data_IF_965398751337
#
_entry.id   IF_965398751337
#
_cell.length_a   1.000
_cell.length_b   1.000
_cell.length_c   1.000
_cell.angle_alpha   90.00
_cell.angle_beta   90.00
_cell.angle_gamma   90.00
#
_symmetry.space_group_name_H-M   'P 1'
#
loop_
_entity.id
_entity.type
_entity.pdbx_description
1 polymer ?
#
# COMPACT_ATOMS: atom_id res chain seq x y z
N UNK A 1 -17.95 38.82 -2.61
CA UNK A 1 -18.47 38.55 -3.72
C UNK A 1 -17.84 36.15 -3.84
N UNK A 2 -18.83 35.25 -3.51
CA UNK A 2 -18.59 34.39 -3.47
C UNK A 2 -17.75 34.03 -5.06
N UNK A 3 -16.53 33.37 -4.71
CA UNK A 3 -15.64 32.78 -5.92
C UNK A 3 -16.36 31.53 -6.63
N UNK A 4 -16.30 31.57 -7.18
CA UNK A 4 -17.28 30.50 -8.05
C UNK A 4 -16.70 29.43 -9.25
N UNK A 5 -17.21 27.98 -8.75
CA UNK A 5 -16.41 26.89 -9.10
C UNK A 5 -16.27 26.56 -10.68
N UNK A 6 -17.24 27.48 -11.41
CA UNK A 6 -17.34 27.42 -12.52
C UNK A 6 -16.52 28.20 -13.54
N UNK A 7 -16.15 29.51 -12.83
CA UNK A 7 -14.90 30.51 -13.08
C UNK A 7 -13.55 29.77 -12.97
N UNK A 8 -13.41 29.08 -11.40
CA UNK A 8 -12.20 28.33 -11.21
C UNK A 8 -11.92 26.90 -12.19
N UNK A 9 -13.00 26.51 -12.84
CA UNK A 9 -12.61 25.52 -14.12
C UNK A 9 -12.29 26.00 -14.78
N UNK A 10 -12.97 27.06 -15.78
CA UNK A 10 -12.51 28.15 -16.61
C UNK A 10 -11.14 28.26 -16.85
N UNK A 11 -10.90 28.76 -15.73
CA UNK A 11 -9.45 29.49 -15.21
C UNK A 11 -8.15 28.15 -14.92
N UNK A 12 -8.74 27.22 -14.72
CA UNK A 12 -8.16 25.77 -14.41
C UNK A 12 -7.25 25.26 -15.68
N UNK A 13 -8.40 25.81 -17.08
CA UNK A 13 -7.48 25.10 -18.33
C UNK A 13 -6.37 25.72 -18.69
N UNK A 14 -5.77 26.59 -17.99
CA UNK A 14 -4.25 27.00 -17.98
C UNK A 14 -3.80 26.48 -16.59
N UNK A 15 -2.70 25.93 -16.46
CA UNK A 15 -2.50 25.71 -15.08
C UNK A 15 -1.74 26.01 -14.12
N UNK A 16 -1.91 26.70 -12.93
CA UNK A 16 -2.21 27.48 -12.38
C UNK A 16 -2.92 28.78 -11.89
N UNK A 17 -4.00 29.41 -12.88
CA UNK A 17 -4.16 30.27 -12.98
C UNK A 17 -5.63 30.41 -12.41
N UNK A 18 -5.96 28.92 -12.17
CA UNK A 18 -7.29 28.94 -10.88
C UNK A 18 -7.15 28.84 -9.53
N UNK A 19 -6.22 28.95 -9.08
CA UNK A 19 -5.20 29.40 -7.57
C UNK A 19 -4.87 30.51 -7.73
N UNK A 20 -4.67 31.62 -8.83
CA UNK A 20 -4.66 33.25 -8.51
C UNK A 20 -6.24 33.87 -8.97
N UNK A 21 -7.35 33.22 -8.91
CA UNK A 21 -8.60 33.48 -8.84
C UNK A 21 -8.78 33.35 -7.82
N UNK A 22 -8.31 32.19 -6.88
CA UNK A 22 -8.69 31.64 -5.53
C UNK A 22 -7.67 32.39 -4.16
N UNK A 23 -7.01 33.27 -4.82
CA UNK A 23 -6.26 34.51 -4.07
C UNK A 23 -5.08 33.83 -3.95
N UNK A 24 -4.79 32.40 -4.46
CA UNK A 24 -3.91 31.48 -3.74
C UNK A 24 -2.35 31.83 -4.38
N UNK A 25 -1.72 32.64 -4.66
CA UNK A 25 -0.83 33.55 -5.91
C UNK A 25 0.42 32.63 -5.30
N UNK A 26 1.23 31.91 -4.00
CA UNK A 26 2.12 31.14 -4.12
C UNK A 26 2.18 29.73 -4.61
N UNK A 27 0.83 29.44 -4.27
CA UNK A 27 0.40 28.24 -5.21
C UNK A 27 0.19 28.22 -6.59
N UNK A 28 -0.37 29.46 -6.80
CA UNK A 28 -0.30 29.13 -8.59
C UNK A 28 0.73 29.32 -9.01
N UNK A 29 1.89 30.24 -8.96
CA UNK A 29 2.80 30.29 -9.66
C UNK A 29 4.21 29.24 -9.36
N UNK A 30 4.05 28.37 -8.32
CA UNK A 30 4.95 27.08 -8.33
C UNK A 30 4.28 25.94 -9.44
N UNK A 31 2.98 25.40 -9.22
CA UNK A 31 2.22 24.88 -10.69
C UNK A 31 3.02 25.45 -11.78
N UNK A 32 3.02 26.45 -12.03
CA UNK A 32 3.25 27.15 -13.18
C UNK A 32 4.57 27.44 -13.57
N UNK A 33 5.38 27.19 -12.56
CA UNK A 33 7.00 27.07 -12.61
C UNK A 33 7.15 25.24 -12.82
N UNK A 34 6.30 24.19 -12.25
CA UNK A 34 6.28 23.25 -12.85
C UNK A 34 6.02 22.69 -14.02
N UNK A 35 5.11 23.04 -14.57
CA UNK A 35 4.54 22.82 -15.42
C UNK A 35 5.64 23.80 -16.57
N UNK A 36 5.43 24.82 -17.08
CA UNK A 36 6.39 25.39 -18.09
C UNK A 36 7.60 25.29 -17.49
N UNK A 37 7.95 24.47 -16.31
CA UNK A 37 9.79 24.75 -16.41
C UNK A 37 9.92 22.98 -16.85
N UNK A 38 8.87 21.80 -16.51
CA UNK A 38 9.28 20.51 -17.15
C UNK A 38 8.86 20.67 -18.88
N UNK A 39 7.44 21.30 -19.34
CA UNK A 39 8.10 21.44 -20.68
C UNK A 39 9.21 22.25 -21.46
N UNK A 40 9.64 23.54 -20.68
CA UNK A 40 10.60 23.84 -21.33
C UNK A 40 12.34 23.07 -21.10
N UNK A 41 12.17 22.28 -19.86
CA UNK A 41 13.50 21.03 -19.45
C UNK A 41 13.21 19.93 -21.31
N UNK A 42 12.21 19.29 -21.23
CA UNK A 42 11.74 18.28 -22.05
C UNK A 42 12.10 18.83 -23.69
N UNK A 43 11.51 20.11 -24.14
CA UNK A 43 11.99 20.44 -25.17
C UNK A 43 13.67 21.10 -25.20
N UNK A 44 14.32 21.23 -24.11
CA UNK A 44 15.72 21.83 -24.74
C UNK A 44 16.39 20.41 -24.24
N UNK A 45 16.23 19.89 -23.83
CA UNK A 45 16.74 18.35 -23.65
C UNK A 45 16.82 17.49 -25.60
N UNK A 46 15.40 17.94 -26.31
CA UNK A 46 15.27 17.24 -27.34
C UNK A 46 16.03 18.01 -28.12
N UNK A 47 16.26 19.45 -27.80
CA UNK A 47 17.10 20.12 -29.08
C UNK A 47 18.50 20.10 -29.16
N UNK A 48 18.92 19.67 -27.57
CA UNK A 48 20.63 19.62 -27.68
C UNK A 48 20.93 18.25 -27.50
N UNK A 49 20.28 17.40 -27.41
CA UNK A 49 20.40 15.75 -27.91
C UNK A 49 20.17 15.68 -29.22
N UNK A 50 19.19 16.34 -30.19
CA UNK A 50 18.83 15.79 -31.35
C UNK A 50 18.42 14.59 -31.32
N UNK A 51 17.59 14.29 -30.13
CA UNK A 51 16.62 13.30 -30.36
C UNK A 51 15.14 13.04 -30.42
N UNK A 52 14.46 13.09 -30.42
CA UNK A 52 12.95 12.81 -30.30
C UNK A 52 12.51 11.73 -28.63
N UNK A 53 13.71 11.16 -28.06
CA UNK A 53 13.24 10.15 -27.42
C UNK A 53 12.51 11.10 -26.17
N UNK A 54 13.15 12.11 -25.76
CA UNK A 54 12.83 12.92 -24.65
C UNK A 54 11.50 13.49 -24.83
N UNK A 55 10.79 13.33 -25.95
CA UNK A 55 9.52 14.05 -25.94
C UNK A 55 8.70 12.70 -25.25
N UNK A 56 8.79 11.83 -24.86
CA UNK A 56 7.62 11.07 -24.08
C UNK A 56 7.71 11.45 -22.87
N UNK A 57 8.44 11.82 -22.28
CA UNK A 57 8.33 13.10 -21.26
C UNK A 57 7.58 13.90 -20.68
N UNK A 58 6.66 14.33 -21.90
CA UNK A 58 5.67 15.05 -22.16
C UNK A 58 4.12 14.55 -21.76
N UNK A 59 4.30 13.20 -21.35
CA UNK A 59 3.33 12.44 -20.39
C UNK A 59 3.15 13.20 -19.09
N UNK A 60 4.08 14.01 -18.58
CA UNK A 60 3.82 14.45 -17.31
C UNK A 60 2.96 15.35 -17.11
N UNK A 61 3.11 16.54 -18.35
CA UNK A 61 2.36 17.67 -18.64
C UNK A 61 0.83 17.43 -18.28
N UNK A 62 0.07 16.72 -18.52
CA UNK A 62 -1.50 16.30 -18.48
C UNK A 62 -1.89 15.51 -17.21
N UNK A 63 -1.14 14.91 -16.52
CA UNK A 63 -0.64 14.87 -15.08
C UNK A 63 -0.65 16.01 -14.35
N UNK A 64 0.22 17.11 -14.10
CA UNK A 64 0.55 18.03 -13.50
C UNK A 64 -1.12 18.80 -13.99
N UNK A 65 -1.15 19.11 -14.95
CA UNK A 65 -2.58 19.80 -15.37
C UNK A 65 -3.91 19.49 -14.92
N UNK A 66 -4.07 18.12 -14.79
CA UNK A 66 -5.04 17.82 -14.39
C UNK A 66 -4.96 17.75 -12.56
N UNK A 67 -4.08 17.43 -11.84
CA UNK A 67 -3.61 18.06 -10.65
C UNK A 67 -4.34 19.27 -10.30
N UNK A 68 -3.47 19.64 -10.92
CA UNK A 68 -3.79 21.91 -11.18
C UNK A 68 -5.43 22.01 -11.28
N UNK A 69 -6.01 21.55 -11.91
CA UNK A 69 -7.91 21.84 -12.05
C UNK A 69 -8.12 21.30 -10.60
N UNK A 70 -8.03 19.76 -10.61
CA UNK A 70 -8.99 19.16 -8.95
C UNK A 70 -8.47 20.12 -7.67
N UNK A 71 -7.20 19.88 -7.61
CA UNK A 71 -6.53 21.04 -6.68
C UNK A 71 -7.21 22.07 -6.44
N UNK A 72 -7.57 23.18 -7.83
CA UNK A 72 -8.05 24.53 -7.33
C UNK A 72 -10.08 24.29 -7.21
N UNK A 73 -10.25 23.49 -8.10
CA UNK A 73 -11.42 22.96 -7.31
C UNK A 73 -11.78 22.51 -5.99
N UNK A 74 -11.09 21.47 -5.43
CA UNK A 74 -10.97 21.30 -3.99
C UNK A 74 -11.06 22.45 -2.98
N UNK A 75 -9.98 23.24 -3.59
CA UNK A 75 -9.96 24.71 -2.71
C UNK A 75 -10.75 25.70 -2.99
N UNK A 76 -11.57 25.61 -4.15
CA UNK A 76 -12.34 26.36 -4.18
C UNK A 76 -13.54 26.45 -3.29
N UNK A 77 -14.03 24.58 -3.36
CA UNK A 77 -14.99 24.53 -2.51
C UNK A 77 -14.49 25.04 -0.93
N UNK A 78 -13.48 24.16 -0.38
CA UNK A 78 -13.44 24.87 1.00
C UNK A 78 -13.12 26.25 1.42
N UNK A 79 -12.95 27.26 0.22
CA UNK A 79 -12.83 28.89 0.54
C UNK A 79 -14.49 28.65 0.78
N UNK A 80 -15.20 28.61 -0.25
CA UNK A 80 -17.00 28.34 0.04
C UNK A 80 -17.53 28.27 0.85
N UNK A 81 -17.35 26.87 1.83
CA UNK A 81 -17.12 26.50 3.16
C UNK A 81 -16.91 27.85 4.19
N UNK A 82 -16.32 28.45 3.62
CA UNK A 82 -16.04 29.64 5.15
C UNK A 82 -14.34 29.33 5.17
N UNK A 83 -13.72 28.40 5.21
CA UNK A 83 -12.64 28.03 5.91
C UNK A 83 -11.46 28.63 5.29
N UNK A 84 -10.86 29.07 6.18
CA UNK A 84 -9.12 30.33 5.99
C UNK A 84 -8.43 29.55 5.07
N UNK A 85 -8.46 29.27 4.24
CA UNK A 85 -6.90 28.20 3.53
C UNK A 85 -5.65 29.57 3.32
N UNK A 86 -4.56 28.68 4.28
CA UNK A 86 -3.51 29.41 3.95
C UNK A 86 -2.89 29.71 2.58
N UNK A 87 -1.99 30.57 1.87
CA UNK A 87 -1.21 30.77 0.75
C UNK A 87 -0.04 29.28 0.72
N UNK A 88 -0.19 28.56 1.05
CA UNK A 88 1.24 27.74 1.45
C UNK A 88 1.44 26.95 -0.20
N UNK A 89 2.62 27.08 -0.91
CA UNK A 89 2.74 26.65 -1.71
C UNK A 89 2.64 24.53 -1.63
N UNK A 90 2.16 24.11 -2.86
CA UNK A 90 2.19 22.89 -2.61
C UNK A 90 3.34 21.66 -2.63
N UNK A 91 4.81 22.68 -2.94
CA UNK A 91 6.08 21.93 -2.36
C UNK A 91 6.40 22.03 -0.78
N UNK A 92 5.61 23.27 -0.34
CA UNK A 92 6.35 23.83 1.36
C UNK A 92 5.35 22.69 2.32
N UNK A 93 3.80 22.92 1.42
CA UNK A 93 2.89 21.83 2.14
C UNK A 93 3.79 20.16 1.95
N UNK A 94 4.00 20.04 0.93
CA UNK A 94 5.08 19.01 1.02
C UNK A 94 6.32 18.98 1.87
N UNK A 95 7.10 19.74 2.24
CA UNK A 95 8.10 19.90 2.78
C UNK A 95 7.68 19.84 4.35
N UNK A 96 6.41 20.49 4.56
CA UNK A 96 6.29 20.36 6.18
C UNK A 96 5.81 19.19 6.95
N UNK A 97 4.65 18.53 5.47
CA UNK A 97 4.64 17.03 5.49
C UNK A 97 5.64 16.37 5.79
N UNK A 98 6.75 16.11 5.17
CA UNK A 98 8.09 15.65 4.82
C UNK A 98 8.86 15.93 6.48
N UNK A 99 8.62 16.86 6.84
CA UNK A 99 9.73 17.54 7.91
C UNK A 99 8.89 16.91 9.32
N UNK A 100 7.37 16.86 9.11
CA UNK A 100 6.55 16.80 10.60
C UNK A 100 6.27 15.12 11.34
N UNK A 101 7.49 14.07 9.88
CA UNK A 101 7.35 13.09 10.33
C UNK A 101 5.84 11.95 10.02
N UNK A 102 5.00 12.61 9.52
CA UNK A 102 3.95 12.10 9.09
C UNK A 102 4.28 11.38 8.21
N UNK A 103 4.49 10.59 7.51
CA UNK A 103 4.42 9.96 6.06
C UNK A 103 3.65 10.80 5.36
N UNK A 104 3.85 11.20 4.59
CA UNK A 104 3.17 12.36 3.93
C UNK A 104 2.38 11.20 2.69
N UNK A 105 1.40 11.95 2.74
CA UNK A 105 -0.01 11.06 1.70
C UNK A 105 0.38 10.60 0.17
N UNK A 106 0.78 11.80 -0.16
CA UNK A 106 1.33 12.28 -1.30
C UNK A 106 2.58 10.82 -1.55
N UNK A 107 3.63 11.25 -0.78
CA UNK A 107 5.13 10.25 -1.35
C UNK A 107 4.46 8.78 -0.77
N UNK A 108 3.61 8.39 0.10
CA UNK A 108 3.17 6.90 0.16
C UNK A 108 2.01 6.77 -1.43
N UNK A 109 1.16 7.69 -2.01
CA UNK A 109 0.38 7.44 -2.71
C UNK A 109 1.79 7.29 -4.42
N UNK A 110 2.58 7.84 -4.33
CA UNK A 110 3.57 7.73 -5.47
C UNK A 110 4.51 6.39 -5.44
N UNK A 111 4.77 5.59 -4.04
CA UNK A 111 5.33 4.64 -3.58
C UNK A 111 4.52 3.57 -3.81
N UNK A 112 3.28 3.98 -4.15
CA UNK A 112 2.09 2.82 -4.05
C UNK A 112 2.25 2.39 -5.51
N UNK A 113 2.37 2.66 -6.88
CA UNK A 113 2.83 2.54 -7.81
C UNK A 113 3.35 1.30 -8.10
N UNK A 114 4.99 1.14 -7.47
CA UNK A 114 5.53 -0.08 -6.90
C UNK A 114 4.86 -0.27 -6.48
N UNK A 115 4.36 -2.14 -6.67
CA UNK A 115 3.83 -3.30 -5.45
C UNK A 115 4.67 -2.92 -4.52
N UNK A 116 3.83 -2.71 -3.29
CA UNK A 116 4.48 -3.08 -1.77
C UNK A 116 5.63 -2.04 -1.25
N UNK A 117 5.86 -0.81 -2.05
CA UNK A 117 7.06 0.18 -1.41
C UNK A 117 5.94 1.12 -1.03
N UNK A 118 4.79 1.14 -1.23
CA UNK A 118 3.78 2.43 -0.38
C UNK A 118 3.66 1.49 1.23
N UNK A 119 3.34 0.41 0.99
CA UNK A 119 3.50 -0.10 2.32
C UNK A 119 4.61 0.09 3.36
N UNK A 120 5.94 -0.34 2.66
CA UNK A 120 7.37 -0.25 2.90
C UNK A 120 7.38 1.44 4.06
N UNK A 121 6.61 2.33 2.71
CA UNK A 121 6.91 3.96 3.14
C UNK A 121 5.68 3.61 3.99
N UNK A 122 4.65 3.39 4.35
CA UNK A 122 3.72 3.35 5.59
C UNK A 122 4.45 2.87 6.77
N UNK A 123 5.27 1.67 6.36
CA UNK A 123 5.96 1.36 8.07
C UNK A 123 5.61 0.16 8.03
N UNK A 124 4.60 -0.57 7.10
CA UNK A 124 4.27 -2.21 7.04
C UNK A 124 4.93 -3.07 6.05
N UNK A 125 6.19 -3.39 6.60
CA UNK A 125 7.68 -3.60 5.86
C UNK A 125 7.04 -4.91 5.24
N UNK A 126 6.69 -6.11 6.54
CA UNK A 126 6.25 -7.03 6.00
C UNK A 126 5.47 -7.71 4.72
N UNK A 127 4.40 -6.54 4.87
CA UNK A 127 3.36 -6.51 3.97
C UNK A 127 3.69 -6.39 2.88
N UNK A 128 4.46 -4.86 2.23
CA UNK A 128 5.29 -4.72 1.39
C UNK A 128 6.23 -5.23 0.86
N UNK A 129 6.91 -6.21 1.72
CA UNK A 129 7.83 -6.83 1.04
C UNK A 129 7.58 -8.45 0.69
N UNK A 130 5.90 -8.38 1.12
CA UNK A 130 5.29 -9.72 0.82
C UNK A 130 4.89 -9.00 -0.42
N UNK A 131 3.99 -8.43 -0.77
CA UNK A 131 3.56 -8.22 -1.96
C UNK A 131 4.78 -7.75 -2.78
N UNK A 132 5.52 -6.96 -2.94
CA UNK A 132 6.79 -7.00 -3.83
C UNK A 132 6.89 -8.07 -4.46
N UNK A 133 7.11 -9.07 -3.16
CA UNK A 133 7.73 -10.89 -3.58
C UNK A 133 6.95 -11.22 -4.31
N UNK A 134 5.76 -11.25 -4.15
CA UNK A 134 4.44 -12.16 -5.34
C UNK A 134 4.61 -11.07 -6.48
N UNK A 135 4.44 -9.74 -6.45
CA UNK A 135 4.96 -9.08 -7.81
C UNK A 135 5.73 -10.11 -8.52
N UNK A 136 7.08 -9.41 -8.20
CA UNK A 136 8.40 -9.93 -8.99
C UNK A 136 8.23 -11.47 -9.44
N UNK A 137 7.61 -12.68 -8.07
CA UNK A 137 7.85 -13.68 -8.65
C UNK A 137 7.03 -14.25 -9.97
N UNK A 138 5.68 -13.31 -9.54
CA UNK A 138 4.75 -13.27 -10.79
C UNK A 138 5.55 -13.11 -12.07
N UNK A 139 6.39 -12.31 -11.92
CA UNK A 139 7.00 -11.43 -13.26
C UNK A 139 7.82 -12.35 -13.71
N UNK A 140 8.84 -13.01 -13.01
CA UNK A 140 9.65 -14.28 -12.81
C UNK A 140 8.81 -15.29 -13.70
N UNK A 141 8.43 -15.89 -13.21
CA UNK A 141 7.52 -17.24 -13.72
C UNK A 141 6.72 -16.74 -14.86
N UNK A 142 6.54 -15.41 -15.05
CA UNK A 142 5.87 -15.00 -16.80
C UNK A 142 6.75 -15.42 -17.58
N UNK A 143 7.83 -14.83 -17.36
CA UNK A 143 8.82 -15.00 -18.25
C UNK A 143 9.59 -16.24 -18.30
N UNK A 144 9.51 -17.14 -16.96
CA UNK A 144 10.78 -18.43 -17.06
C UNK A 144 9.61 -19.21 -17.69
N UNK A 145 8.41 -19.36 -17.55
CA UNK A 145 7.53 -19.96 -18.31
C UNK A 145 6.83 -20.27 -19.34
N UNK A 146 6.88 -19.16 -19.96
CA UNK A 146 6.48 -18.01 -20.98
C UNK A 146 5.13 -18.39 -21.14
N UNK A 147 4.42 -18.30 -19.94
CA UNK A 147 3.01 -18.57 -19.89
C UNK A 147 2.29 -17.54 -20.15
N UNK A 148 0.72 -17.12 -20.34
CA UNK A 148 0.19 -15.61 -20.89
C UNK A 148 -0.16 -15.54 -19.36
N UNK A 149 -0.60 -16.44 -19.10
CA UNK A 149 -1.78 -16.57 -17.62
C UNK A 149 -1.20 -15.97 -16.50
N UNK A 150 0.10 -15.39 -16.21
CA UNK A 150 1.00 -14.91 -15.42
C UNK A 150 0.84 -13.35 -15.41
N UNK A 151 0.60 -12.93 -17.21
CA UNK A 151 0.05 -11.52 -17.41
C UNK A 151 -1.44 -10.99 -16.91
N UNK A 152 -1.95 -11.86 -16.75
CA UNK A 152 -3.52 -11.52 -16.46
C UNK A 152 -3.19 -11.00 -14.94
N UNK A 153 -2.62 -11.78 -13.74
CA UNK A 153 -2.21 -11.55 -12.87
C UNK A 153 -1.54 -10.23 -12.35
N UNK A 154 -0.71 -10.25 -13.17
CA UNK A 154 0.24 -8.86 -13.06
C UNK A 154 -1.28 -7.22 -12.60
N UNK A 155 -1.77 -7.08 -13.07
CA UNK A 155 -2.89 -5.44 -13.12
C UNK A 155 -3.39 -6.11 -11.63
N UNK A 156 -3.70 -7.31 -11.49
CA UNK A 156 -4.61 -7.67 -10.35
C UNK A 156 -4.20 -7.45 -9.33
N UNK A 157 -2.45 -8.13 -9.13
CA UNK A 157 -1.73 -8.02 -7.93
C UNK A 157 -1.08 -6.51 -7.69
N UNK A 158 -1.02 -5.62 -8.75
CA UNK A 158 -0.67 -4.29 -8.96
C UNK A 158 -2.13 -3.25 -8.34
N UNK A 159 -2.91 -3.60 -9.02
CA UNK A 159 -4.43 -3.13 -8.38
C UNK A 159 -4.43 -3.35 -6.90
N UNK A 160 -4.20 -4.50 -6.37
CA UNK A 160 -4.71 -4.93 -5.37
C UNK A 160 -3.87 -4.30 -4.17
N UNK A 161 -2.34 -4.27 -4.63
CA UNK A 161 -1.28 -3.55 -3.90
C UNK A 161 -1.34 -1.99 -3.53
N UNK A 162 -2.14 -1.43 -4.82
CA UNK A 162 -1.82 0.39 -5.22
C UNK A 162 -3.58 0.40 -3.75
N UNK A 163 -4.57 -0.49 -4.01
CA UNK A 163 -5.42 0.04 -3.29
C UNK A 163 -5.70 -0.11 -1.69
N UNK A 164 -4.25 -1.20 -1.58
CA UNK A 164 -4.70 -1.47 -0.05
C UNK A 164 -3.38 -0.84 0.83
N UNK A 165 -2.85 -0.02 -0.27
CA UNK A 165 -1.66 0.96 0.23
C UNK A 165 -2.60 2.58 0.45
N UNK A 166 -3.86 2.80 -0.72
CA UNK A 166 -4.62 3.80 -0.70
C UNK A 166 -5.70 3.65 0.82
N UNK A 167 -6.36 2.31 0.86
CA UNK A 167 -6.89 2.81 2.33
C UNK A 167 -5.94 2.40 3.54
N UNK A 168 -4.66 1.86 3.45
CA UNK A 168 -3.68 2.67 4.30
C UNK A 168 -3.22 4.24 4.90
N UNK A 169 -3.08 4.81 3.90
CA UNK A 169 -3.14 6.15 3.54
C UNK A 169 -4.18 6.67 4.17
N UNK A 170 -5.29 6.50 3.90
CA UNK A 170 -6.63 6.91 4.18
C UNK A 170 -7.09 6.86 5.66
N UNK A 171 -6.87 5.87 5.88
CA UNK A 171 -7.32 5.42 7.09
C UNK A 171 -6.13 5.84 8.57
N UNK A 172 -5.23 6.44 8.34
CA UNK A 172 -4.08 7.62 9.08
C UNK A 172 -3.84 6.19 9.95
N UNK A 173 -3.94 5.29 10.03
CA UNK A 173 -3.43 4.12 10.93
C UNK A 173 -1.75 3.54 10.72
N UNK A 174 -1.07 4.59 11.69
CA UNK A 174 0.36 4.13 11.36
C UNK A 174 0.95 3.38 12.89
N UNK A 175 -0.44 2.84 13.11
CA UNK A 175 -0.01 1.70 14.32
C UNK A 175 -0.06 0.65 13.62
N UNK A 176 1.47 0.18 13.58
CA UNK A 176 1.73 -0.94 13.45
C UNK A 176 1.43 -2.50 14.23
N UNK A 177 0.63 -3.03 13.99
CA UNK A 177 0.47 -4.19 14.77
C UNK A 177 1.76 -5.16 15.05
N UNK A 178 2.12 -5.38 16.11
CA UNK A 178 3.00 -6.37 16.43
C UNK A 178 2.74 -7.47 16.16
N UNK A 179 2.17 -8.00 15.73
CA UNK A 179 1.45 -9.49 14.93
C UNK A 179 1.89 -9.54 13.52
N UNK A 180 2.04 -8.60 13.09
CA UNK A 180 2.01 -8.97 11.04
C UNK A 180 3.03 -9.03 10.31
N UNK A 181 3.34 -10.81 10.52
CA UNK A 181 4.22 -11.28 9.52
C UNK A 181 4.29 -12.98 9.23
N UNK A 182 3.07 -13.34 9.02
CA UNK A 182 3.11 -15.00 8.51
C UNK A 182 4.08 -15.24 7.34
N UNK A 183 4.06 -14.35 6.88
CA UNK A 183 5.18 -14.89 5.28
C UNK A 183 6.80 -15.33 5.87
N UNK A 184 7.46 -13.86 6.17
CA UNK A 184 9.32 -14.45 6.74
C UNK A 184 9.14 -15.61 7.52
N UNK A 185 8.43 -15.86 8.80
CA UNK A 185 8.55 -17.10 9.63
C UNK A 185 8.31 -18.05 9.06
N UNK A 186 6.88 -18.32 7.94
CA UNK A 186 7.26 -19.44 7.05
C UNK A 186 8.10 -19.27 5.80
N UNK A 187 8.34 -18.38 5.54
CA UNK A 187 9.33 -18.65 4.52
C UNK A 187 10.99 -19.54 4.61
N UNK A 188 11.25 -19.24 6.28
CA UNK A 188 12.31 -19.13 7.00
C UNK A 188 12.16 -20.67 7.82
N UNK A 189 11.25 -20.73 7.76
CA UNK A 189 10.49 -22.42 8.36
C UNK A 189 10.83 -23.40 7.18
N UNK A 190 10.66 -23.08 6.01
CA UNK A 190 10.32 -23.76 4.66
C UNK A 190 12.03 -23.46 3.63
N UNK A 191 12.91 -22.94 4.75
CA UNK A 191 14.27 -22.79 3.66
C UNK A 191 15.06 -23.62 2.81
N UNK A 192 15.16 -24.47 3.64
CA UNK A 192 15.63 -26.22 2.83
C UNK A 192 15.02 -26.37 1.53
N UNK A 193 13.26 -26.32 1.67
CA UNK A 193 12.66 -26.45 0.47
C UNK A 193 12.90 -25.45 -0.60
N UNK A 194 13.17 -24.58 -0.23
CA UNK A 194 13.05 -22.93 -1.03
C UNK A 194 14.58 -22.96 -1.67
N UNK A 195 15.68 -23.54 -0.52
CA UNK A 195 17.00 -23.63 -1.05
C UNK A 195 17.32 -24.92 -2.25
N UNK A 196 16.61 -25.86 -1.99
CA UNK A 196 15.89 -26.94 -2.98
C UNK A 196 16.10 -26.41 -4.68
N UNK A 197 14.27 -25.89 -4.10
CA UNK A 197 14.07 -25.01 -5.39
C UNK A 197 14.88 -24.50 -6.32
N UNK A 198 15.59 -23.67 -5.83
CA UNK A 198 16.30 -22.63 -6.33
C UNK A 198 17.97 -23.37 -6.74
N UNK A 199 18.40 -24.36 -6.46
CA UNK A 199 19.30 -25.09 -6.73
C UNK A 199 18.73 -25.55 -8.13
N UNK A 200 17.65 -26.45 -7.78
CA UNK A 200 17.16 -27.40 -8.87
C UNK A 200 16.49 -25.97 -10.41
N UNK A 201 16.47 -25.29 -10.10
CA UNK A 201 15.80 -24.10 -10.94
C UNK A 201 17.27 -23.54 -11.66
N UNK A 202 18.29 -23.56 -11.05
CA UNK A 202 19.44 -23.22 -11.34
C UNK A 202 20.36 -23.87 -12.32
N UNK A 203 20.26 -25.06 -12.03
CA UNK A 203 20.72 -26.50 -12.61
C UNK A 203 19.94 -26.58 -14.05
N UNK A 204 18.31 -25.98 -13.77
CA UNK A 204 17.80 -26.15 -15.08
C UNK A 204 18.47 -25.33 -16.01
N UNK A 205 18.59 -23.98 -15.96
CA UNK A 205 19.08 -23.09 -16.52
C UNK A 205 20.22 -23.41 -17.94
N UNK A 206 20.98 -23.86 -16.74
CA UNK A 206 22.29 -24.21 -17.43
C UNK A 206 21.94 -25.31 -18.18
N UNK A 207 21.33 -26.38 -17.99
CA UNK A 207 20.61 -27.26 -18.82
C UNK A 207 20.27 -26.88 -20.50
N UNK A 208 18.86 -25.86 -19.63
CA UNK A 208 18.64 -25.00 -21.26
C UNK A 208 19.44 -24.36 -22.14
N UNK A 209 20.62 -23.57 -21.24
CA UNK A 209 21.47 -22.87 -22.38
C UNK A 209 22.63 -24.23 -23.17
N UNK A 210 23.27 -25.02 -21.97
CA UNK A 210 24.23 -25.77 -22.72
C UNK A 210 24.09 -26.98 -23.47
N UNK A 211 22.88 -27.71 -23.42
CA UNK A 211 22.23 -28.69 -24.07
C UNK A 211 21.06 -28.23 -25.17
N UNK A 212 20.48 -27.77 -24.72
CA UNK A 212 18.93 -27.04 -25.87
C UNK A 212 19.76 -26.67 -27.46
N UNK A 213 20.98 -26.14 -27.60
CA UNK A 213 21.46 -25.53 -28.79
C UNK A 213 21.65 -26.77 -29.83
N UNK A 214 22.34 -27.85 -28.95
CA UNK A 214 22.64 -29.38 -29.39
C UNK A 214 21.39 -30.03 -30.46
N UNK A 215 20.13 -30.04 -29.68
CA UNK A 215 18.88 -30.53 -30.12
C UNK A 215 17.99 -29.77 -31.26
N UNK A 216 17.38 -30.32 -31.76
CA UNK A 216 16.02 -29.93 -33.05
C UNK A 216 15.69 -29.23 -32.69
N UNK A 217 15.30 -28.19 -33.21
CA UNK A 217 13.76 -26.52 -33.04
C UNK A 217 12.53 -27.45 -32.37
N UNK A 218 12.40 -28.36 -33.27
CA UNK A 218 11.02 -29.21 -33.03
C UNK A 218 10.77 -30.17 -31.50
N UNK A 219 11.81 -30.57 -31.55
CA UNK A 219 11.94 -31.60 -30.09
C UNK A 219 11.77 -30.00 -29.02
N UNK A 220 12.57 -29.06 -29.12
CA UNK A 220 12.81 -28.15 -27.90
C UNK A 220 11.98 -27.58 -26.95
N UNK A 221 10.31 -27.16 -27.95
CA UNK A 221 9.28 -26.83 -27.79
C UNK A 221 8.73 -28.07 -26.86
N UNK A 222 8.49 -29.04 -27.57
CA UNK A 222 7.68 -29.93 -26.90
C UNK A 222 8.10 -30.52 -25.64
N UNK A 223 9.85 -30.30 -24.95
CA UNK A 223 10.11 -30.75 -23.97
C UNK A 223 9.98 -29.41 -23.06
N UNK A 224 10.37 -27.94 -23.34
CA UNK A 224 10.04 -27.16 -22.65
C UNK A 224 8.35 -27.21 -21.88
N UNK A 225 7.81 -27.28 -23.19
CA UNK A 225 6.27 -27.16 -22.64
C UNK A 225 5.86 -28.15 -21.77
N UNK A 226 6.52 -29.50 -22.20
CA UNK A 226 5.85 -30.64 -21.51
C UNK A 226 6.72 -30.70 -20.12
N UNK A 227 7.68 -30.10 -20.09
CA UNK A 227 8.52 -29.91 -18.72
C UNK A 227 7.44 -29.16 -17.89
N UNK A 228 6.91 -28.07 -18.33
CA UNK A 228 6.28 -26.73 -17.70
C UNK A 228 4.65 -27.32 -17.10
N UNK A 229 4.40 -28.22 -17.92
CA UNK A 229 3.08 -29.32 -17.78
C UNK A 229 3.25 -30.04 -16.35
N UNK A 230 4.19 -30.51 -16.26
CA UNK A 230 4.33 -31.51 -15.21
C UNK A 230 4.98 -31.04 -14.25
N UNK A 231 5.57 -29.82 -14.39
CA UNK A 231 5.57 -28.98 -13.19
C UNK A 231 4.46 -28.80 -12.36
N UNK A 232 3.60 -27.96 -13.31
CA UNK A 232 2.05 -27.83 -12.49
C UNK A 232 1.27 -28.75 -12.09
N UNK A 233 1.22 -29.52 -12.75
CA UNK A 233 0.35 -31.17 -12.59
C UNK A 233 1.31 -31.49 -11.03
N UNK A 234 2.06 -31.68 -11.40
CA UNK A 234 3.23 -31.70 -9.86
C UNK A 234 2.47 -31.27 -8.40
N UNK A 235 2.99 -29.79 -9.13
CA UNK A 235 2.19 -29.15 -8.13
C UNK A 235 1.06 -28.88 -7.28
N UNK A 236 0.50 -29.03 -8.30
CA UNK A 236 -1.23 -29.20 -8.28
C UNK A 236 -1.62 -30.37 -7.30
N UNK A 237 -0.85 -31.61 -7.64
CA UNK A 237 -1.23 -32.57 -7.07
C UNK A 237 -0.91 -33.26 -5.68
N UNK A 238 0.50 -31.84 -5.45
CA UNK A 238 0.79 -31.77 -4.20
C UNK A 238 0.37 -30.93 -3.47
N UNK A 239 -0.53 -29.63 -4.00
CA UNK A 239 -1.04 -28.83 -2.77
C UNK A 239 -2.72 -29.46 -2.26
N UNK A 240 -3.18 -30.34 -3.12
CA UNK A 240 -4.08 -31.14 -2.99
C UNK A 240 -3.73 -31.84 -1.65
N UNK A 241 -2.55 -32.79 -2.22
CA UNK A 241 -2.45 -33.39 -0.78
C UNK A 241 -1.94 -32.99 0.23
N UNK A 242 -1.84 -31.18 0.32
CA UNK A 242 -1.00 -30.67 1.72
C UNK A 242 -2.03 -31.26 3.08
N UNK A 243 -1.45 -31.34 4.14
CA UNK A 243 -1.88 -31.68 5.62
C UNK A 243 -2.98 -30.97 6.14
N UNK A 244 -4.37 -30.83 6.57
CA UNK A 244 -4.78 -30.14 7.14
C UNK A 244 -4.08 -29.75 8.45
N UNK A 245 -4.81 -28.49 8.55
CA UNK A 245 -3.82 -27.39 9.63
C UNK A 245 -4.88 -27.97 11.05
N UNK A 246 -3.73 -28.53 11.79
CA UNK A 246 -4.21 -28.98 13.32
C UNK A 246 -4.39 -27.77 13.58
N UNK A 247 -5.04 -26.70 13.99
CA UNK A 247 -5.40 -25.59 14.93
C UNK A 247 -5.39 -25.94 16.34
N UNK A 248 -4.61 -25.20 17.30
CA UNK A 248 -4.97 -25.76 18.83
C UNK A 248 -6.25 -25.15 18.88
N UNK A 249 -6.95 -25.88 19.33
CA UNK A 249 -8.69 -25.66 19.72
C UNK A 249 -8.65 -24.67 20.67
N UNK A 250 -9.29 -23.78 20.38
CA UNK A 250 -9.22 -22.64 21.50
C UNK A 250 -10.01 -23.42 23.15
N UNK A 251 -9.09 -22.94 23.92
CA UNK A 251 -9.45 -23.36 25.59
C UNK A 251 -10.94 -22.66 25.67
N UNK A 252 -11.74 -22.96 25.93
CA UNK A 252 -13.31 -23.22 26.42
C UNK A 252 -13.09 -22.07 27.39
N UNK A 253 -13.21 -20.94 27.93
CA UNK A 253 -13.26 -19.99 28.91
C UNK A 253 -14.87 -20.44 29.27
N UNK A 254 -14.35 -21.04 30.67
CA UNK A 254 -14.89 -21.64 31.56
C UNK A 254 -16.52 -20.70 32.05
N UNK A 255 -17.30 -20.66 31.32
CA UNK A 255 -18.48 -19.56 32.27
C UNK A 255 -19.25 -20.20 33.46
N UNK A 256 -18.67 -19.61 34.81
CA UNK A 256 -19.28 -20.48 36.08
C UNK A 256 -20.09 -19.10 36.34
N UNK A 257 -21.84 -19.83 36.19
CA UNK A 257 -22.70 -19.01 36.19
C UNK A 257 -23.65 -20.53 37.05
N UNK A 258 -24.04 -20.34 38.48
CA UNK A 258 -24.82 -20.95 38.98
C UNK A 258 -24.87 -20.41 40.21
N UNK A 259 -26.06 -19.65 40.00
CA UNK A 259 -26.82 -18.87 41.07
C UNK A 259 -28.00 -20.19 41.46
N UNK A 260 -28.28 -20.35 42.61
CA UNK A 260 -29.40 -20.99 43.59
C UNK A 260 -29.17 -22.65 43.98
N UNK A 261 -28.67 -22.91 45.22
CA UNK A 261 -29.83 -23.44 45.54
C UNK A 261 -29.75 -23.48 47.41
N UNK A 262 -30.81 -23.79 48.24
CA UNK A 262 -30.85 -22.60 49.18
C UNK A 262 -30.56 -23.99 50.66
N UNK A 263 -31.01 -23.15 52.33
CA UNK A 263 -30.89 -23.50 53.58
C UNK A 263 -29.80 -24.33 54.11
N UNK A 264 -29.50 -23.71 55.01
CA UNK A 264 -29.92 -24.09 57.02
C UNK A 264 -29.00 -23.64 57.64
N UNK A 265 -28.99 -23.45 58.95
CA UNK A 265 -28.63 -23.11 59.78
C UNK A 265 -27.20 -21.75 60.79
N UNK A 266 -28.05 -21.42 61.41
CA UNK A 266 -28.13 -21.10 62.99
C UNK A 266 -26.98 -21.08 63.28
N UNK A 267 -27.00 -19.98 64.16
CA UNK A 267 -26.52 -19.76 65.85
C UNK A 267 -24.65 -19.00 65.28
N UNK A 268 -24.77 -18.17 65.78
CA UNK A 268 -24.76 -16.94 67.25
C UNK A 268 -24.14 -15.96 67.51
N UNK A 269 -24.30 -15.33 68.61
CA UNK A 269 -24.19 -13.53 69.31
C UNK A 269 -24.28 -12.87 68.25
N UNK A 270 -25.70 -11.89 69.02
CA UNK A 270 -26.00 -10.76 69.66
C UNK A 270 -25.08 -10.21 70.52
N UNK A 271 -23.88 -9.45 70.18
CA UNK A 271 -23.28 -8.51 71.78
C UNK A 271 -23.49 -6.65 71.12
N UNK A 272 -24.22 -6.14 72.37
CA UNK A 272 -23.66 -5.13 73.06
C UNK A 272 -23.96 -3.73 72.08
N UNK A 273 -24.99 -2.58 72.05
CA UNK A 273 -25.19 -1.72 72.39
C UNK A 273 -24.54 -0.43 72.58
N UNK A 274 -25.02 0.58 71.50
CA UNK A 274 -24.81 2.01 72.59
C UNK A 274 -23.71 2.52 71.65
N UNK A 275 -23.83 4.02 71.00
CA UNK A 275 -24.84 5.17 71.38
C UNK A 275 -24.52 6.21 70.72
N UNK A 276 -25.42 7.16 70.59
CA UNK A 276 -24.96 8.73 70.11
C UNK A 276 -23.66 8.72 69.23
N UNK A 277 -23.91 10.01 68.18
CA UNK A 277 -24.38 11.26 68.04
C UNK A 277 -24.07 11.89 66.82
N UNK A 278 -24.26 13.06 66.35
CA UNK A 278 -24.17 14.25 65.37
C UNK A 278 -23.21 14.61 66.06
N UNK A 279 -23.17 15.97 64.49
CA UNK A 279 -22.86 17.34 64.81
C UNK A 279 -20.64 17.15 64.83
N UNK A 280 -20.28 17.87 63.53
CA UNK A 280 -20.25 18.65 62.96
C UNK A 280 -19.45 19.71 63.48
N UNK A 281 -18.99 20.37 61.89
CA UNK A 281 -18.06 21.86 62.02
C UNK A 281 -16.32 21.77 62.34
N UNK A 282 -15.62 22.09 61.73
CA UNK A 282 -14.91 23.56 61.09
C UNK A 282 -13.52 22.61 61.08
N UNK A 283 -12.64 23.84 60.06
CA UNK A 283 -11.63 23.59 59.59
C UNK A 283 -11.11 24.43 60.56
N UNK A 284 -9.39 24.78 60.66
CA UNK A 284 -8.36 24.47 59.32
C UNK A 284 -7.96 23.46 59.06
#
# INVERSE_FOLDING_TARGET
>A
MGKSKFTSFILSVFPGLGHFYLGLMNRGMVIMAVFFGWLGLVLLASVVTWSHDFLVLLVLLPIVWLYSLFDALQLCSRIQSGETVPDSSPIAELSESLANGYKSRFWALLFSIIPGAGHMYLGWQQRGLGLMTTFFLALFLMDWLRLSLFFFMLPVIWLYSFFDALQLVSANDTTVPESEGTLFPWLVARQRWVGLGLIALGVLIIFEREIVPHLSYQLISTIKTGLIAAIFIGGGVRLVMGSRLNLPVTEKVKTDTHLADDNNEVSTINDITGDERCNGKEKP
#
